data_IF_720158805319
#
_entry.id   IF_720158805319
#
_cell.length_a   1.000
_cell.length_b   1.000
_cell.length_c   1.000
_cell.angle_alpha   90.00
_cell.angle_beta   90.00
_cell.angle_gamma   90.00
#
_symmetry.space_group_name_H-M   'P 1'
#
loop_
_entity.id
_entity.type
_entity.pdbx_description
1 polymer ?
#
# COMPACT_ATOMS: atom_id res chain seq x y z
N UNK A 1 0.03 20.21 -9.58
CA UNK A 1 -1.43 19.93 -9.14
C UNK A 1 -2.88 21.09 -9.87
N UNK A 2 -3.64 20.03 -10.29
CA UNK A 2 -4.44 20.76 -11.25
C UNK A 2 -5.18 21.68 -10.88
N UNK A 3 -4.55 23.17 -10.46
CA UNK A 3 -5.70 24.14 -9.29
C UNK A 3 -6.77 24.08 -9.99
N UNK A 4 -7.29 23.81 -11.21
CA UNK A 4 -8.60 23.95 -11.42
C UNK A 4 -9.84 23.08 -10.94
N UNK A 5 -9.51 22.25 -10.47
CA UNK A 5 -9.99 21.24 -9.67
C UNK A 5 -10.50 21.51 -8.25
N UNK A 6 -9.91 22.83 -7.78
CA UNK A 6 -10.01 23.33 -6.40
C UNK A 6 -11.30 24.44 -6.57
N UNK A 7 -12.10 24.67 -7.74
CA UNK A 7 -13.39 25.30 -7.40
C UNK A 7 -14.58 24.73 -6.82
N UNK A 8 -14.73 23.76 -6.48
CA UNK A 8 -15.69 22.69 -5.95
C UNK A 8 -15.37 23.20 -4.01
N UNK A 9 -15.13 24.16 -3.77
CA UNK A 9 -14.48 24.03 -2.40
C UNK A 9 -15.38 25.88 -2.05
N UNK A 10 -15.77 26.16 -0.98
CA UNK A 10 -16.53 26.78 -0.33
C UNK A 10 -15.56 28.30 -0.51
N UNK A 11 -16.36 29.56 -0.79
CA UNK A 11 -16.37 30.81 -0.87
C UNK A 11 -14.93 31.37 -0.40
N UNK A 12 -14.78 31.36 0.77
CA UNK A 12 -13.48 31.61 1.55
C UNK A 12 -12.18 31.05 0.94
N UNK A 13 -12.05 29.99 0.31
CA UNK A 13 -10.89 29.08 0.11
C UNK A 13 -10.73 29.95 -1.59
N UNK A 14 -11.47 30.43 -2.18
CA UNK A 14 -11.76 31.10 -3.56
C UNK A 14 -11.50 32.18 -3.67
N UNK A 15 -11.78 33.08 -2.84
CA UNK A 15 -10.81 34.46 -2.54
C UNK A 15 -9.65 34.37 -2.15
N UNK A 16 -9.13 33.21 -1.17
CA UNK A 16 -7.33 33.24 -1.16
C UNK A 16 -7.03 32.94 -2.43
N UNK A 17 -7.53 31.99 -3.07
CA UNK A 17 -6.94 31.51 -4.28
C UNK A 17 -6.86 32.41 -5.36
N UNK A 18 -7.81 33.49 -5.71
CA UNK A 18 -7.68 34.24 -6.63
C UNK A 18 -7.03 35.18 -5.81
N UNK A 19 -6.50 35.80 -4.83
CA UNK A 19 -5.28 36.39 -4.27
C UNK A 19 -4.14 36.11 -4.83
N UNK A 20 -3.68 34.74 -4.54
CA UNK A 20 -2.77 34.27 -5.25
C UNK A 20 -2.09 33.90 -6.34
N UNK A 21 -3.21 33.79 -7.48
CA UNK A 21 -3.26 33.72 -8.60
C UNK A 21 -2.66 35.36 -8.82
N UNK A 22 -3.42 36.83 -8.19
CA UNK A 22 -3.19 37.84 -8.82
C UNK A 22 -1.96 38.19 -8.45
N UNK A 23 -1.54 38.00 -6.80
CA UNK A 23 0.26 37.94 -6.98
C UNK A 23 1.54 36.77 -7.86
N UNK A 24 0.85 36.43 -8.21
CA UNK A 24 1.57 35.28 -9.32
C UNK A 24 1.38 35.87 -10.85
N UNK A 25 0.40 37.08 -11.21
CA UNK A 25 0.23 37.83 -12.40
C UNK A 25 0.54 38.78 -12.17
N UNK A 26 0.59 40.19 -10.59
CA UNK A 26 1.77 41.32 -10.46
C UNK A 26 3.09 40.85 -10.36
N UNK A 27 3.84 39.55 -10.20
CA UNK A 27 4.87 38.95 -10.35
C UNK A 27 5.95 38.09 -10.55
N UNK A 28 5.70 38.46 -11.92
CA UNK A 28 5.83 36.89 -13.14
C UNK A 28 7.64 36.43 -12.47
N UNK A 29 8.33 37.24 -12.41
CA UNK A 29 9.76 37.27 -11.74
C UNK A 29 9.78 36.36 -10.52
N UNK A 30 9.23 37.25 -9.32
CA UNK A 30 9.55 37.10 -7.91
C UNK A 30 8.88 35.50 -7.38
N UNK A 31 7.72 35.24 -7.98
CA UNK A 31 7.09 34.32 -7.96
C UNK A 31 8.14 33.14 -7.48
N UNK A 32 9.41 32.83 -8.62
CA UNK A 32 10.66 31.95 -8.41
C UNK A 32 11.34 32.55 -7.22
N UNK A 33 11.38 33.53 -6.98
CA UNK A 33 12.39 33.62 -5.50
C UNK A 33 11.23 33.36 -4.08
N UNK A 34 9.54 32.78 -4.31
CA UNK A 34 9.15 32.48 -3.15
C UNK A 34 8.06 33.96 -2.98
N UNK A 35 7.76 34.76 -3.33
CA UNK A 35 7.50 35.73 -3.01
C UNK A 35 5.75 35.64 -2.25
N UNK A 36 5.28 35.17 -3.20
CA UNK A 36 4.06 34.55 -3.02
C UNK A 36 3.66 33.42 -1.87
N UNK A 37 4.40 32.79 -1.70
CA UNK A 37 4.46 31.26 -1.24
C UNK A 37 3.82 32.05 0.69
N UNK A 38 3.75 32.83 1.03
CA UNK A 38 2.62 33.34 2.32
C UNK A 38 0.91 33.38 2.12
N UNK A 39 0.82 33.65 0.82
CA UNK A 39 -0.60 33.22 0.35
C UNK A 39 -0.99 31.82 -0.13
N UNK A 40 0.22 31.30 -1.03
CA UNK A 40 -0.01 29.71 -1.17
C UNK A 40 0.14 29.24 0.41
N UNK A 41 0.62 29.05 1.19
CA UNK A 41 0.47 28.53 2.82
C UNK A 41 -0.86 28.90 2.60
N UNK A 42 -1.40 30.27 3.31
CA UNK A 42 -2.63 30.17 3.45
C UNK A 42 -3.62 29.24 3.09
N UNK A 43 -3.57 29.32 1.82
CA UNK A 43 -4.21 28.60 0.94
C UNK A 43 -4.61 27.16 0.98
N UNK A 44 -3.38 26.44 1.15
CA UNK A 44 -3.12 25.10 1.82
C UNK A 44 -3.61 24.91 3.27
N UNK A 45 -3.65 25.79 3.84
CA UNK A 45 -4.11 25.86 5.45
C UNK A 45 -5.80 25.99 5.36
N UNK A 46 -6.23 26.78 4.33
CA UNK A 46 -7.68 26.93 4.36
C UNK A 46 -7.99 25.82 3.74
N UNK A 47 -7.41 25.03 2.57
CA UNK A 47 -8.06 23.70 1.89
C UNK A 47 -8.12 22.61 3.26
N UNK A 48 -7.16 22.58 3.97
CA UNK A 48 -7.39 21.68 5.17
C UNK A 48 -7.95 21.46 6.38
N UNK A 49 -8.09 22.62 6.46
CA UNK A 49 -9.35 22.79 7.06
C UNK A 49 -10.64 22.77 7.02
N UNK A 50 -10.85 23.03 5.59
CA UNK A 50 -12.29 22.97 4.77
C UNK A 50 -12.25 21.16 4.78
N UNK A 51 -11.18 20.38 4.75
CA UNK A 51 -11.25 18.31 4.48
C UNK A 51 -11.71 18.45 5.62
N UNK A 52 -10.64 18.86 6.90
CA UNK A 52 -11.06 18.45 8.44
C UNK A 52 -13.05 18.70 8.75
N UNK A 53 -12.98 19.44 8.28
CA UNK A 53 -14.78 20.17 8.61
C UNK A 53 -15.77 18.98 8.09
N UNK A 54 -15.74 18.69 6.51
CA UNK A 54 -15.96 17.82 5.78
C UNK A 54 -16.04 16.49 6.74
N UNK A 55 -15.10 15.37 7.14
CA UNK A 55 -14.60 14.91 7.94
C UNK A 55 -15.62 14.51 9.13
N UNK A 56 -15.45 15.40 9.49
CA UNK A 56 -15.80 15.77 10.92
C UNK A 56 -17.78 15.62 10.77
N UNK A 57 -17.66 16.61 9.50
CA UNK A 57 -19.46 16.20 9.19
C UNK A 57 -20.08 15.01 8.96
N UNK A 58 -19.27 14.51 7.48
CA UNK A 58 -19.16 12.80 7.33
C UNK A 58 -19.62 12.49 8.43
N UNK A 59 -18.53 12.48 9.46
CA UNK A 59 -18.61 11.38 10.81
C UNK A 59 -19.88 11.41 11.47
N UNK A 60 -20.64 12.58 11.71
CA UNK A 60 -21.46 13.24 12.72
C UNK A 60 -22.94 12.65 11.56
N UNK A 61 -23.16 12.78 10.55
CA UNK A 61 -23.72 12.43 9.44
C UNK A 61 -23.95 11.10 9.67
N UNK A 62 -22.36 10.02 9.75
CA UNK A 62 -22.82 8.39 9.75
C UNK A 62 -23.08 8.26 11.58
N UNK A 63 -22.71 9.28 12.35
CA UNK A 63 -23.47 8.75 13.67
C UNK A 63 -24.87 9.05 13.68
N UNK A 64 -25.53 9.87 12.79
CA UNK A 64 -26.83 10.40 12.90
C UNK A 64 -27.42 9.27 12.15
N UNK A 65 -27.30 8.74 11.27
CA UNK A 65 -27.85 7.26 10.61
C UNK A 65 -27.85 6.13 10.98
N UNK A 66 -26.83 6.03 12.21
CA UNK A 66 -26.81 4.69 13.07
C UNK A 66 -28.03 4.90 14.37
N UNK A 67 -28.17 6.32 14.92
CA UNK A 67 -29.24 6.82 16.27
C UNK A 67 -30.26 6.56 15.22
N UNK A 68 -30.59 6.71 14.24
CA UNK A 68 -32.35 6.63 13.35
C UNK A 68 -32.65 5.37 12.51
N UNK A 69 -31.38 3.87 13.46
CA UNK A 69 -32.54 2.96 12.91
C UNK A 69 -32.98 2.52 14.29
N UNK A 70 -34.77 2.00 13.85
CA UNK A 70 -35.47 1.61 14.55
C UNK A 70 -34.95 -0.06 15.01
N UNK A 71 -34.98 -0.12 16.39
CA UNK A 71 -35.46 -1.13 17.17
C UNK A 71 -36.17 -2.48 16.58
N UNK A 72 -36.18 -3.42 16.00
CA UNK A 72 -37.28 -4.11 15.90
C UNK A 72 -37.97 -5.01 17.08
N UNK A 73 -39.08 -4.90 17.74
CA UNK A 73 -39.97 -5.65 17.76
C UNK A 73 -41.41 -5.30 17.69
N UNK A 74 -42.07 -5.87 17.15
CA UNK A 74 -43.77 -6.77 17.40
C UNK A 74 -44.20 -6.57 15.95
N UNK A 75 -45.07 -7.69 15.56
CA UNK A 75 -46.09 -8.00 14.54
C UNK A 75 -47.16 -7.54 15.52
N UNK A 76 -47.98 -6.85 14.51
CA UNK A 76 -49.76 -7.06 14.60
C UNK A 76 -50.12 -6.72 13.36
N UNK A 77 -51.06 -7.09 12.47
CA UNK A 77 -51.76 -6.90 11.26
C UNK A 77 -52.55 -5.86 10.43
N UNK A 78 -52.62 -5.90 9.40
CA UNK A 78 -53.38 -4.74 8.93
C UNK A 78 -54.84 -4.96 8.98
N UNK A 79 -55.30 -3.89 8.59
CA UNK A 79 -56.08 -3.50 6.92
C UNK A 79 -56.27 -2.35 6.55
N UNK A 80 -56.04 -2.36 4.70
CA UNK A 80 -56.57 -1.16 3.78
C UNK A 80 -57.15 -0.10 3.91
N UNK A 81 -57.49 1.10 3.24
CA UNK A 81 -57.81 1.81 2.37
C UNK A 81 -57.16 2.74 1.64
N UNK A 82 -57.15 2.86 0.20
CA UNK A 82 -57.46 4.01 -0.94
C UNK A 82 -56.55 5.33 -0.77
N UNK A 83 -55.74 5.04 -2.18
CA UNK A 83 -56.02 6.06 -3.34
C UNK A 83 -55.75 7.45 -3.07
N UNK A 84 -54.30 7.88 -3.85
CA UNK A 84 -54.66 9.27 -4.73
C UNK A 84 -53.02 9.40 -5.36
N UNK A 85 -52.72 9.53 -6.50
CA UNK A 85 -51.44 9.68 -6.82
C UNK A 85 -51.09 11.19 -6.67
N UNK A 86 -49.71 11.50 -6.99
CA UNK A 86 -48.91 12.99 -7.67
C UNK A 86 -47.23 12.43 -7.58
N UNK A 87 -46.70 13.03 -8.23
CA UNK A 87 -45.26 12.69 -9.47
C UNK A 87 -44.14 13.39 -8.53
N UNK A 88 -42.89 12.25 -8.83
CA UNK A 88 -41.40 12.91 -8.85
C UNK A 88 -40.27 12.78 -8.47
N UNK A 89 -39.89 12.03 -9.14
CA UNK A 89 -38.06 12.19 -9.13
C UNK A 89 -37.27 11.30 -7.99
N UNK A 90 -36.57 10.35 -8.45
CA UNK A 90 -35.79 9.34 -8.41
C UNK A 90 -34.38 9.81 -7.29
N UNK A 91 -34.17 8.81 -6.18
CA UNK A 91 -32.66 8.79 -6.01
C UNK A 91 -32.41 6.91 -5.43
N UNK A 92 -31.83 6.23 -5.85
CA UNK A 92 -31.29 5.16 -5.41
C UNK A 92 -30.43 5.24 -3.93
N UNK A 93 -30.65 4.62 -2.92
CA UNK A 93 -29.79 4.40 -1.67
C UNK A 93 -29.18 3.09 -1.83
N UNK A 94 -27.79 2.72 -1.71
CA UNK A 94 -27.56 1.84 -1.18
C UNK A 94 -27.40 1.84 0.27
N UNK A 95 -27.78 0.94 1.35
CA UNK A 95 -27.28 0.17 2.33
C UNK A 95 -26.11 -0.25 2.89
N UNK A 96 -25.47 0.42 3.69
CA UNK A 96 -24.47 -0.64 5.04
C UNK A 96 -24.79 -1.44 6.19
N UNK A 97 -24.49 -1.86 6.09
CA UNK A 97 -24.55 -3.11 7.62
C UNK A 97 -23.45 -2.83 8.44
N UNK A 98 -22.94 -3.05 9.60
CA UNK A 98 -22.21 -2.76 10.83
C UNK A 98 -22.31 -4.14 11.92
N UNK A 99 -21.08 -3.83 12.43
CA UNK A 99 -20.99 -4.02 13.84
C UNK A 99 -19.76 -4.95 13.95
N UNK A 100 -19.19 -5.46 15.35
CA UNK A 100 -18.78 -4.14 16.35
C UNK A 100 -18.01 -4.45 17.55
N UNK A 101 -17.22 -3.83 17.97
CA UNK A 101 -16.61 -3.99 19.52
C UNK A 101 -15.51 -4.96 20.10
N UNK A 102 -14.87 -4.39 20.69
CA UNK A 102 -14.78 -4.05 22.00
C UNK A 102 -13.57 -2.99 22.18
N UNK A 103 -13.67 -2.58 23.44
CA UNK A 103 -12.32 -1.30 24.43
C UNK A 103 -12.09 -1.62 25.15
N UNK A 104 -11.47 -1.12 26.33
CA UNK A 104 -11.19 -1.29 27.65
C UNK A 104 -9.50 -0.42 27.67
N UNK A 105 -10.03 0.31 28.80
CA UNK A 105 -9.37 1.64 29.50
C UNK A 105 -8.70 1.49 30.57
N UNK A 106 -7.54 1.96 30.53
CA UNK A 106 -6.97 2.20 32.29
C UNK A 106 -6.14 3.33 31.85
N UNK A 107 -5.96 4.76 32.46
CA UNK A 107 -5.00 5.55 33.09
C UNK A 107 -3.77 5.33 33.66
N UNK A 108 -2.70 6.07 32.94
CA UNK A 108 -1.88 7.19 34.68
C UNK A 108 -0.71 7.87 33.87
N UNK A 109 -0.51 9.20 34.29
CA UNK A 109 0.68 9.94 34.29
C UNK A 109 1.78 9.66 34.58
N UNK A 110 2.92 10.30 33.81
CA UNK A 110 3.79 11.59 34.23
C UNK A 110 5.05 11.82 33.52
N UNK A 111 5.71 12.89 33.12
CA UNK A 111 7.17 13.22 33.26
C UNK A 111 7.41 13.44 31.43
N UNK A 112 7.59 14.72 31.09
CA UNK A 112 8.22 14.64 29.60
C UNK A 112 9.54 15.30 29.84
N UNK A 113 10.85 14.89 29.51
CA UNK A 113 11.94 15.40 29.53
C UNK A 113 12.74 15.93 27.46
N UNK A 114 12.62 17.18 27.56
CA UNK A 114 13.14 17.08 26.16
C UNK A 114 15.26 17.38 26.26
N UNK A 115 15.80 16.78 25.28
CA UNK A 115 17.59 16.76 25.44
C UNK A 115 17.56 18.33 24.53
N UNK A 116 18.20 19.29 25.58
CA UNK A 116 19.13 20.00 24.29
C UNK A 116 19.95 19.97 24.57
N UNK A 117 21.10 19.79 23.30
CA UNK A 117 22.48 19.82 22.80
C UNK A 117 23.47 21.39 23.87
N UNK A 118 24.52 20.69 24.79
CA UNK A 118 25.26 22.13 25.47
C UNK A 118 26.65 22.25 24.09
N UNK A 119 26.75 23.56 24.08
CA UNK A 119 27.46 24.65 23.82
C UNK A 119 29.22 24.00 24.75
N UNK A 120 30.33 24.16 24.26
CA UNK A 120 31.74 24.26 24.57
C UNK A 120 32.50 25.92 23.93
N UNK A 121 32.88 26.33 24.15
CA UNK A 121 33.99 27.44 23.50
C UNK A 121 34.94 27.19 23.63
N UNK A 122 36.22 27.35 22.66
CA UNK A 122 37.65 27.51 23.36
C UNK A 122 38.33 27.41 21.79
N UNK A 123 38.98 29.18 21.50
CA UNK A 123 40.37 29.52 21.45
C UNK A 123 40.89 28.79 20.00
N UNK A 124 41.18 29.89 19.00
CA UNK A 124 43.17 29.69 18.36
C UNK A 124 43.27 30.80 17.85
N UNK A 125 44.92 31.10 18.31
CA UNK A 125 45.66 31.84 17.79
C UNK A 125 46.07 31.80 15.97
N UNK A 126 45.71 32.79 15.42
CA UNK A 126 46.95 33.34 14.31
C UNK A 126 48.21 32.84 13.86
N UNK A 127 48.40 32.85 12.25
CA UNK A 127 49.37 33.29 11.58
C UNK A 127 48.80 33.36 10.22
N UNK A 128 49.61 34.23 9.38
CA UNK A 128 49.27 35.27 8.50
C UNK A 128 49.44 35.06 6.71
N UNK A 129 48.71 34.95 6.01
CA UNK A 129 48.87 35.87 4.81
C UNK A 129 49.52 34.80 3.16
N UNK A 130 48.75 34.90 2.47
CA UNK A 130 48.84 35.72 1.53
C UNK A 130 47.41 35.46 0.12
N UNK A 131 46.99 35.88 -0.03
CA UNK A 131 45.99 36.52 -1.50
C UNK A 131 46.11 36.35 -2.40
N UNK A 132 44.79 35.75 -3.21
CA UNK A 132 44.58 35.87 -4.36
C UNK A 132 42.93 35.80 -4.62
N UNK A 133 42.05 36.67 -4.32
CA UNK A 133 40.65 36.65 -5.25
C UNK A 133 39.58 36.08 -5.03
N UNK A 134 38.84 35.93 -4.34
CA UNK A 134 37.44 35.70 -3.97
C UNK A 134 36.17 36.42 -4.94
N UNK A 135 35.20 35.82 -5.74
CA UNK A 135 34.32 36.17 -5.76
C UNK A 135 33.01 36.18 -5.14
N UNK A 136 32.88 37.39 -4.33
CA UNK A 136 32.17 37.38 -3.06
C UNK A 136 30.65 37.13 -3.65
N UNK A 137 29.92 35.71 -2.35
CA UNK A 137 28.63 35.53 -2.07
C UNK A 137 28.03 35.11 -1.02
N UNK A 138 28.03 36.13 -0.43
CA UNK A 138 27.32 36.26 1.08
C UNK A 138 26.47 35.32 1.19
N UNK A 139 26.75 34.24 1.90
CA UNK A 139 25.84 33.02 2.83
C UNK A 139 26.63 32.24 3.34
N UNK A 140 26.89 32.75 4.57
CA UNK A 140 27.36 31.47 5.83
C UNK A 140 27.70 30.05 5.44
N UNK A 141 27.94 29.41 4.96
CA UNK A 141 28.69 28.28 4.74
C UNK A 141 29.86 28.11 3.49
N UNK A 142 30.87 28.77 3.89
CA UNK A 142 32.00 28.25 3.22
C UNK A 142 33.25 27.45 4.09
N UNK A 143 32.81 26.44 4.07
CA UNK A 143 34.46 25.41 4.13
C UNK A 143 33.76 24.43 3.40
N UNK A 144 32.80 23.87 2.17
CA UNK A 144 32.91 22.88 1.30
C UNK A 144 33.82 23.56 -0.28
N UNK A 145 34.28 23.71 -0.63
CA UNK A 145 35.23 24.04 -2.11
C UNK A 145 35.26 22.39 -2.40
N UNK A 146 34.72 22.67 -3.73
CA UNK A 146 34.29 21.35 -4.65
C UNK A 146 35.65 20.82 -4.83
N UNK A 147 36.38 19.72 -5.03
CA UNK A 147 38.10 19.79 -5.37
C UNK A 147 37.52 19.86 -6.95
N UNK A 148 38.50 20.25 -7.97
CA UNK A 148 38.41 20.46 -8.99
C UNK A 148 38.40 18.98 -10.00
N UNK A 149 37.23 18.71 -10.94
CA UNK A 149 37.08 17.72 -11.34
C UNK A 149 37.73 17.48 -12.47
N UNK A 150 38.72 17.81 -13.05
CA UNK A 150 39.72 17.90 -14.00
C UNK A 150 40.47 16.41 -14.02
N UNK A 151 40.17 15.63 -13.18
CA UNK A 151 40.77 13.63 -13.45
C UNK A 151 39.09 13.22 -13.36
N UNK A 152 38.32 13.12 -14.75
CA UNK A 152 37.60 11.95 -15.21
C UNK A 152 38.01 10.61 -15.56
N UNK A 153 39.23 10.47 -15.47
CA UNK A 153 39.93 9.44 -15.61
C UNK A 153 39.16 7.74 -15.05
N UNK A 154 38.91 7.83 -13.81
CA UNK A 154 38.32 6.97 -13.08
C UNK A 154 36.69 6.63 -13.73
N UNK A 155 36.01 7.55 -14.31
CA UNK A 155 35.08 7.38 -14.72
C UNK A 155 34.75 6.59 -15.96
N UNK A 156 36.18 6.83 -17.17
CA UNK A 156 36.54 6.29 -18.14
C UNK A 156 36.84 4.58 -18.06
N UNK A 157 37.64 4.05 -16.92
CA UNK A 157 37.50 2.48 -16.68
C UNK A 157 36.20 1.82 -16.69
N UNK A 158 36.28 0.63 -17.36
CA UNK A 158 35.10 0.03 -18.20
C UNK A 158 35.19 -1.13 -16.69
N UNK A 159 34.70 -0.98 -15.90
CA UNK A 159 34.55 -1.94 -14.89
C UNK A 159 33.86 -3.00 -15.52
N UNK A 160 34.39 -4.05 -16.10
CA UNK A 160 33.92 -6.14 -16.48
C UNK A 160 33.31 -6.63 -15.20
N UNK A 161 31.77 -6.14 -15.06
CA UNK A 161 30.62 -6.42 -14.45
C UNK A 161 30.29 -8.30 -15.31
N UNK A 162 31.37 -9.27 -14.60
CA UNK A 162 30.81 -10.89 -15.08
C UNK A 162 29.44 -11.63 -14.57
N UNK A 163 29.05 -10.37 -13.50
CA UNK A 163 27.81 -10.79 -13.04
C UNK A 163 26.14 -11.22 -13.57
N UNK A 164 25.03 -11.60 -13.09
CA UNK A 164 24.11 -11.37 -13.39
C UNK A 164 23.46 -10.20 -12.42
N UNK A 165 22.79 -9.01 -12.58
CA UNK A 165 21.93 -8.12 -12.21
C UNK A 165 21.51 -8.94 -11.34
N UNK A 166 20.99 -8.35 -10.17
CA UNK A 166 19.68 -9.08 -9.37
C UNK A 166 17.85 -8.95 -9.92
N UNK A 167 17.37 -9.69 -9.52
CA UNK A 167 15.91 -9.09 -10.28
C UNK A 167 15.08 -8.53 -9.29
N UNK A 168 13.86 -7.87 -9.92
CA UNK A 168 13.42 -6.98 -8.90
C UNK A 168 12.93 -7.74 -7.94
N UNK A 169 12.52 -9.42 -7.65
CA UNK A 169 12.22 -9.99 -7.02
C UNK A 169 13.04 -10.27 -5.89
N UNK A 170 14.70 -10.54 -6.40
CA UNK A 170 15.53 -10.80 -4.97
C UNK A 170 16.18 -9.39 -4.46
N UNK A 171 16.08 -8.35 -5.41
CA UNK A 171 16.35 -7.38 -4.68
C UNK A 171 15.28 -6.34 -3.35
N UNK A 172 14.19 -6.82 -3.77
CA UNK A 172 12.98 -5.92 -2.95
C UNK A 172 11.99 -6.62 -2.02
N UNK A 173 12.16 -8.49 -2.45
CA UNK A 173 11.21 -9.10 -2.08
C UNK A 173 11.77 -10.20 -1.18
N UNK A 174 11.30 -10.67 0.30
CA UNK A 174 12.25 -12.03 1.11
C UNK A 174 10.90 -12.42 1.12
N UNK A 175 11.17 -14.03 0.47
CA UNK A 175 10.07 -15.39 0.24
C UNK A 175 9.75 -16.02 1.83
N UNK A 176 8.49 -16.53 1.96
CA UNK A 176 8.00 -17.36 3.11
C UNK A 176 7.46 -17.66 2.28
N UNK A 177 7.36 -19.06 3.37
CA UNK A 177 6.77 -20.45 2.79
C UNK A 177 6.11 -20.92 4.06
N UNK A 178 4.55 -21.38 3.28
CA UNK A 178 4.00 -22.16 4.26
C UNK A 178 3.86 -23.91 3.17
N UNK A 179 4.17 -24.65 4.24
CA UNK A 179 3.93 -25.97 3.56
C UNK A 179 2.87 -26.59 3.95
N UNK A 180 2.09 -27.54 2.97
CA UNK A 180 1.23 -28.62 3.80
C UNK A 180 -0.16 -28.21 3.77
N UNK A 181 -0.36 -27.01 3.31
CA UNK A 181 -1.22 -26.08 4.23
C UNK A 181 -2.48 -26.72 4.27
N UNK A 182 -3.12 -27.67 3.18
CA UNK A 182 -4.50 -28.26 3.67
C UNK A 182 -4.76 -29.43 2.63
N UNK A 183 -3.64 -29.63 1.96
CA UNK A 183 -2.90 -31.46 1.84
C UNK A 183 -1.70 -31.70 1.39
N UNK A 184 -1.00 -32.33 0.64
CA UNK A 184 0.48 -32.93 0.99
C UNK A 184 0.31 -32.10 -0.54
N UNK A 185 2.07 -31.47 -0.53
CA UNK A 185 2.42 -30.27 -1.27
C UNK A 185 1.55 -29.89 -2.10
N UNK A 186 0.43 -29.03 -1.31
CA UNK A 186 0.10 -27.74 -1.60
C UNK A 186 0.78 -26.64 -0.98
N UNK A 187 2.06 -26.19 -1.51
CA UNK A 187 3.09 -25.20 -0.77
C UNK A 187 2.78 -24.05 -1.51
N UNK A 188 2.37 -23.03 -0.86
CA UNK A 188 2.50 -21.86 -1.26
C UNK A 188 3.68 -21.12 -0.80
N UNK A 189 4.41 -19.85 -1.64
CA UNK A 189 5.21 -19.10 -1.06
C UNK A 189 4.84 -17.30 -1.14
N UNK A 190 4.83 -16.61 -0.26
CA UNK A 190 4.68 -15.36 0.49
C UNK A 190 6.00 -14.44 0.27
N UNK A 191 5.66 -13.68 -1.19
CA UNK A 191 6.87 -12.69 -1.04
C UNK A 191 6.56 -11.88 -0.35
N UNK A 192 7.19 -10.92 0.62
CA UNK A 192 7.26 -9.36 1.21
C UNK A 192 7.93 -8.85 0.91
N UNK A 193 7.64 -7.69 0.09
CA UNK A 193 8.16 -6.63 -0.47
C UNK A 193 8.56 -5.87 0.59
N UNK A 194 9.60 -4.58 0.39
CA UNK A 194 10.37 -3.89 1.41
C UNK A 194 9.47 -3.04 1.92
N UNK A 195 8.62 -2.71 0.95
CA UNK A 195 6.87 -1.07 1.24
C UNK A 195 6.02 -2.27 2.10
N UNK A 196 6.32 -3.44 2.74
CA UNK A 196 5.45 -4.35 3.24
C UNK A 196 4.11 -4.92 2.85
N UNK A 197 4.52 -5.08 1.60
CA UNK A 197 2.67 -5.52 0.10
C UNK A 197 3.80 -6.51 0.03
N UNK A 198 2.26 -7.88 -0.44
CA UNK A 198 2.57 -9.23 0.14
C UNK A 198 2.05 -9.75 -1.46
N UNK A 199 3.08 -10.33 -2.19
CA UNK A 199 2.78 -11.14 -3.41
C UNK A 199 2.52 -12.76 -3.23
N UNK A 200 1.38 -13.39 -3.52
CA UNK A 200 1.69 -14.61 -3.51
C UNK A 200 1.64 -15.28 -4.98
N UNK A 201 2.58 -16.36 -4.21
CA UNK A 201 3.05 -17.41 -5.50
C UNK A 201 2.86 -18.77 -5.10
N UNK A 202 3.27 -19.77 -6.36
CA UNK A 202 2.83 -21.05 -5.74
C UNK A 202 4.68 -21.04 -5.15
N UNK A 203 5.01 -22.44 -4.52
CA UNK A 203 5.76 -22.45 -3.35
C UNK A 203 6.67 -23.62 -5.14
N UNK A 204 8.28 -23.31 -5.03
CA UNK A 204 8.83 -24.52 -5.98
C UNK A 204 8.76 -26.31 -5.37
N UNK A 205 8.16 -26.62 -4.44
CA UNK A 205 8.42 -28.07 -4.21
C UNK A 205 6.73 -28.02 -4.20
N UNK A 206 5.49 -26.91 -4.51
CA UNK A 206 4.63 -27.43 -5.19
C UNK A 206 4.13 -28.89 -5.91
N UNK A 207 3.24 -29.31 -6.22
CA UNK A 207 3.28 -30.63 -6.69
C UNK A 207 2.70 -30.19 -8.37
N UNK A 208 2.16 -29.17 -8.70
CA UNK A 208 1.71 -28.46 -9.64
C UNK A 208 3.22 -28.54 -10.67
N UNK A 209 4.36 -27.25 -10.03
CA UNK A 209 5.91 -27.68 -10.60
C UNK A 209 6.87 -28.69 -10.58
N UNK A 210 6.56 -29.26 -9.41
CA UNK A 210 7.41 -30.71 -8.99
C UNK A 210 6.99 -31.99 -10.38
N UNK A 211 5.95 -32.14 -10.65
CA UNK A 211 5.60 -33.07 -11.49
C UNK A 211 5.17 -32.29 -12.76
N UNK A 212 5.71 -30.90 -13.12
CA UNK A 212 5.16 -30.41 -14.45
C UNK A 212 3.98 -30.34 -14.81
N UNK A 213 3.25 -30.69 -14.13
CA UNK A 213 1.67 -30.58 -14.61
C UNK A 213 1.18 -30.24 -15.59
N UNK A 214 0.46 -30.11 -16.33
CA UNK A 214 -0.06 -29.14 -17.16
C UNK A 214 -1.66 -28.52 -17.14
N UNK A 215 -1.47 -27.46 -16.41
CA UNK A 215 -2.51 -26.47 -15.97
C UNK A 215 -3.59 -26.39 -17.03
N UNK A 216 -5.12 -26.60 -17.31
CA UNK A 216 -5.77 -25.95 -18.19
C UNK A 216 -6.48 -24.76 -17.54
N UNK A 217 -6.70 -24.54 -16.53
CA UNK A 217 -7.58 -23.12 -16.40
C UNK A 217 -7.24 -22.37 -14.97
N UNK A 218 -7.24 -21.80 -14.71
CA UNK A 218 -6.89 -21.22 -13.38
C UNK A 218 -8.36 -20.51 -13.76
N UNK A 219 -8.95 -20.39 -12.10
CA UNK A 219 -9.74 -19.34 -11.62
C UNK A 219 -10.29 -18.94 -10.48
N UNK A 220 -10.23 -17.33 -10.86
CA UNK A 220 -10.74 -16.79 -9.68
C UNK A 220 -12.27 -16.59 -8.89
N UNK A 221 -12.87 -17.46 -9.66
CA UNK A 221 -14.00 -17.26 -8.65
C UNK A 221 -14.17 -18.40 -8.14
N UNK A 222 -14.13 -17.97 -7.10
CA UNK A 222 -13.76 -18.77 -5.49
C UNK A 222 -15.39 -19.16 -5.21
N UNK A 223 -16.40 -18.91 -5.40
CA UNK A 223 -17.59 -19.38 -4.86
C UNK A 223 -18.61 -18.00 -6.20
N UNK A 224 -20.20 -18.81 -6.18
CA UNK A 224 -20.82 -17.99 -7.02
C UNK A 224 -21.17 -16.73 -6.75
N UNK A 225 -21.26 -16.50 -5.60
CA UNK A 225 -21.02 -14.68 -4.77
C UNK A 225 -19.80 -14.42 -5.04
N UNK A 226 -18.85 -14.71 -5.03
CA UNK A 226 -17.51 -14.19 -4.70
C UNK A 226 -16.52 -14.01 -6.14
N UNK A 227 -16.15 -13.61 -6.65
CA UNK A 227 -15.34 -13.05 -8.10
C UNK A 227 -14.16 -12.55 -7.32
N UNK A 228 -12.76 -12.81 -7.36
CA UNK A 228 -12.01 -11.94 -7.31
C UNK A 228 -11.55 -10.99 -8.20
N UNK A 229 -11.61 -11.60 -9.79
CA UNK A 229 -11.21 -10.69 -10.76
C UNK A 229 -11.98 -9.37 -10.82
N UNK A 230 -13.41 -9.20 -9.97
CA UNK A 230 -14.15 -8.48 -10.30
C UNK A 230 -13.47 -7.07 -9.03
N UNK A 231 -12.73 -7.26 -8.74
CA UNK A 231 -11.88 -6.14 -7.36
C UNK A 231 -11.76 -5.11 -7.82
N UNK A 232 -12.18 -4.00 -7.99
CA UNK A 232 -12.86 -2.41 -7.62
C UNK A 232 -11.66 -2.07 -6.74
N UNK A 233 -10.32 -1.49 -6.88
CA UNK A 233 -9.30 -1.12 -5.86
C UNK A 233 -9.35 0.55 -5.97
N UNK A 234 -9.65 1.52 -5.35
CA UNK A 234 -9.22 2.42 -5.75
C UNK A 234 -8.96 3.57 -4.46
N UNK A 235 -8.41 4.72 -5.01
CA UNK A 235 -7.68 5.63 -3.82
C UNK A 235 -6.74 5.24 -2.88
N UNK A 236 -6.07 6.36 -2.05
CA UNK A 236 -5.10 5.53 -0.91
C UNK A 236 -5.22 4.75 -0.07
N UNK A 237 -6.57 4.42 0.62
CA UNK A 237 -7.09 3.60 1.83
C UNK A 237 -7.52 2.44 0.90
N UNK A 238 -6.97 2.13 -0.47
CA UNK A 238 -7.85 0.79 -1.47
C UNK A 238 -9.09 0.33 -0.96
N UNK A 239 -10.42 1.68 -0.88
CA UNK A 239 -11.83 1.66 -1.02
C UNK A 239 -11.93 0.30 -2.11
N UNK A 240 -12.84 -0.10 -1.82
CA UNK A 240 -13.43 -1.27 -2.86
C UNK A 240 -12.49 -2.48 -2.59
N UNK A 241 -11.71 -2.70 -2.60
CA UNK A 241 -10.51 -4.01 -1.89
C UNK A 241 -11.64 -4.82 -0.86
N UNK A 242 -11.28 -6.02 -1.76
CA UNK A 242 -12.31 -7.50 -1.05
C UNK A 242 -11.31 -7.49 -0.24
N UNK A 243 -11.67 -7.69 1.41
CA UNK A 243 -11.30 -8.53 2.63
C UNK A 243 -10.35 -9.93 2.67
N UNK A 244 -9.35 -10.01 2.82
CA UNK A 244 -8.36 -11.27 2.82
C UNK A 244 -8.67 -11.75 3.91
N UNK A 245 -8.61 -13.15 4.48
CA UNK A 245 -8.63 -13.71 5.71
C UNK A 245 -7.82 -14.87 5.41
N UNK A 246 -7.01 -15.09 6.82
CA UNK A 246 -6.06 -16.48 6.63
C UNK A 246 -6.12 -17.35 5.58
N UNK A 247 -7.79 -17.82 5.71
CA UNK A 247 -8.27 -19.66 5.52
C UNK A 247 -9.06 -18.99 3.94
N UNK A 248 -8.83 -17.24 3.21
CA UNK A 248 -9.82 -17.16 2.22
C UNK A 248 -8.87 -18.00 1.23
N UNK A 249 -10.10 -18.22 0.31
CA UNK A 249 -9.25 -18.96 -1.10
C UNK A 249 -9.35 -17.88 -2.31
N UNK A 250 -8.10 -17.90 -2.78
CA UNK A 250 -7.76 -16.67 -3.85
C UNK A 250 -8.03 -17.12 -5.07
N UNK A 251 -7.42 -18.69 -5.65
CA UNK A 251 -8.06 -19.44 -6.87
C UNK A 251 -8.16 -20.70 -6.99
N UNK A 252 -8.53 -21.31 -7.81
CA UNK A 252 -8.62 -22.35 -7.97
C UNK A 252 -8.03 -23.07 -9.57
N UNK A 253 -7.01 -23.94 -9.40
CA UNK A 253 -6.14 -24.32 -9.99
C UNK A 253 -6.37 -26.09 -10.85
N UNK A 254 -6.97 -25.75 -11.92
CA UNK A 254 -7.43 -26.94 -12.84
C UNK A 254 -6.33 -27.92 -13.41
N UNK A 255 -6.41 -28.82 -13.78
CA UNK A 255 -4.97 -29.18 -14.31
C UNK A 255 -5.40 -30.39 -15.30
N UNK A 256 -4.86 -30.49 -16.20
CA UNK A 256 -5.50 -31.59 -17.51
C UNK A 256 -5.82 -33.35 -17.10
N UNK A 257 -5.18 -33.38 -15.83
CA UNK A 257 -5.16 -34.62 -15.19
C UNK A 257 -6.50 -34.74 -14.61
N UNK A 258 -7.57 -34.05 -14.57
CA UNK A 258 -8.78 -33.81 -13.58
C UNK A 258 -8.50 -33.40 -12.49
N UNK A 259 -7.06 -33.16 -11.52
CA UNK A 259 -7.08 -32.54 -10.37
C UNK A 259 -7.31 -31.26 -10.20
N UNK A 260 -8.06 -30.82 -9.37
CA UNK A 260 -7.97 -29.43 -8.69
C UNK A 260 -7.23 -28.60 -7.54
N UNK A 261 -6.15 -28.08 -7.74
CA UNK A 261 -6.00 -27.70 -6.39
C UNK A 261 -6.36 -25.91 -6.32
N UNK A 262 -6.82 -25.81 -4.72
CA UNK A 262 -7.61 -24.56 -4.05
C UNK A 262 -6.13 -24.10 -3.19
N UNK A 263 -5.93 -22.74 -3.52
CA UNK A 263 -4.54 -21.85 -3.17
C UNK A 263 -5.49 -20.80 -2.20
N UNK A 264 -4.88 -20.81 -1.11
CA UNK A 264 -5.37 -20.09 0.03
C UNK A 264 -4.08 -18.79 0.02
N UNK A 265 -4.95 -17.51 0.99
CA UNK A 265 -4.15 -16.57 1.09
C UNK A 265 -2.95 -16.76 2.43
N UNK A 266 -3.26 -17.34 3.69
CA UNK A 266 -2.40 -17.49 4.71
C UNK A 266 -2.41 -16.04 4.93
N UNK A 267 -2.78 -15.08 4.43
CA UNK A 267 -2.43 -13.48 5.46
C UNK A 267 -3.96 -12.91 5.46
N UNK A 268 -3.61 -12.04 6.47
CA UNK A 268 -4.93 -11.26 6.65
C UNK A 268 -4.68 -9.70 6.09
N UNK A 269 -5.56 -9.01 5.16
CA UNK A 269 -5.51 -8.34 4.83
C UNK A 269 -6.49 -7.87 3.06
N UNK A 270 -6.11 -6.66 2.37
CA UNK A 270 -6.84 -6.58 1.49
C UNK A 270 -6.47 -7.06 0.16
N UNK A 271 -7.13 -7.80 -0.71
CA UNK A 271 -6.90 -7.93 -2.26
C UNK A 271 -6.53 -6.77 -2.79
N UNK A 272 -5.51 -6.46 -3.44
CA UNK A 272 -4.86 -5.16 -3.86
C UNK A 272 -5.31 -5.87 -5.88
N UNK A 273 -4.46 -6.85 -6.39
CA UNK A 273 -4.71 -7.07 -7.59
C UNK A 273 -4.50 -8.98 -7.68
N UNK A 274 -5.26 -9.15 -8.90
CA UNK A 274 -5.20 -10.68 -9.59
C UNK A 274 -4.15 -10.74 -10.65
N UNK A 275 -3.86 -11.73 -11.09
CA UNK A 275 -3.27 -12.20 -12.13
C UNK A 275 -4.33 -12.58 -13.51
N UNK A 276 -4.68 -11.99 -13.56
CA UNK A 276 -6.01 -12.42 -14.40
C UNK A 276 -4.97 -12.20 -15.93
N UNK A 277 -4.21 -12.52 -15.97
CA UNK A 277 -3.07 -13.13 -17.45
C UNK A 277 -3.46 -14.60 -17.22
N UNK A 278 -3.30 -15.10 -16.14
CA UNK A 278 -3.17 -16.97 -15.78
C UNK A 278 -5.20 -17.29 -16.23
N UNK A 279 -5.83 -16.38 -16.20
CA UNK A 279 -6.85 -16.84 -16.98
C UNK A 279 -7.13 -16.66 -18.56
N UNK A 280 -5.65 -16.21 -19.00
CA UNK A 280 -5.70 -16.38 -20.47
C UNK A 280 -4.42 -17.36 -20.93
N UNK A 281 -3.70 -17.48 -20.22
CA UNK A 281 -2.34 -18.45 -20.28
C UNK A 281 -2.09 -19.01 -18.91
N UNK A 282 -2.76 -19.87 -18.74
CA UNK A 282 -2.16 -20.78 -17.14
C UNK A 282 -0.56 -21.33 -17.35
N UNK A 283 -0.41 -21.62 -17.74
CA UNK A 283 1.28 -21.82 -18.10
C UNK A 283 2.09 -21.05 -17.52
N UNK A 284 1.74 -19.61 -17.46
CA UNK A 284 2.40 -18.63 -16.99
C UNK A 284 2.81 -18.95 -15.53
N UNK A 285 2.15 -19.80 -14.96
CA UNK A 285 2.42 -20.33 -13.35
C UNK A 285 3.48 -20.77 -12.83
N UNK A 286 3.64 -21.24 -13.72
CA UNK A 286 5.74 -22.00 -14.28
C UNK A 286 5.77 -21.42 -13.98
N UNK A 287 6.73 -19.64 -14.57
CA UNK A 287 7.38 -19.25 -14.20
C UNK A 287 7.53 -18.46 -12.92
N UNK A 288 8.99 -17.54 -12.71
CA UNK A 288 8.72 -16.42 -11.47
C UNK A 288 8.07 -15.55 -11.40
N UNK A 289 7.85 -15.28 -10.31
CA UNK A 289 6.20 -13.80 -10.07
C UNK A 289 7.24 -12.97 -10.94
N UNK A 290 8.31 -12.33 -11.40
CA UNK A 290 8.79 -10.87 -11.73
C UNK A 290 8.61 -11.26 -13.45
N UNK A 291 8.39 -12.76 -14.11
CA UNK A 291 7.82 -12.50 -14.99
C UNK A 291 6.29 -13.40 -15.14
N UNK A 292 5.15 -12.70 -14.49
CA UNK A 292 4.38 -13.01 -14.54
C UNK A 292 3.65 -14.38 -14.14
N UNK A 293 4.68 -15.36 -13.04
CA UNK A 293 4.06 -16.51 -12.15
C UNK A 293 3.43 -16.01 -10.98
N UNK A 294 2.98 -15.17 -10.12
CA UNK A 294 2.43 -14.69 -9.13
C UNK A 294 0.66 -14.85 -9.68
N UNK A 295 0.14 -15.21 -8.16
CA UNK A 295 -1.03 -15.44 -8.39
C UNK A 295 -2.08 -13.75 -8.05
N UNK A 296 -1.72 -13.50 -7.08
CA UNK A 296 -2.47 -12.29 -6.04
C UNK A 296 -1.11 -10.86 -5.52
N UNK A 297 -1.93 -10.07 -5.33
CA UNK A 297 -1.01 -8.78 -4.59
C UNK A 297 -2.06 -8.54 -3.57
N UNK A 298 -1.56 -8.54 -2.42
CA UNK A 298 -2.20 -8.14 -0.91
C UNK A 298 -1.26 -7.32 -0.24
N UNK A 299 -2.50 -6.50 0.36
CA UNK A 299 -1.63 -5.42 1.03
C UNK A 299 -2.52 -5.72 2.63
N UNK A 300 -1.36 -6.40 3.37
CA UNK A 300 -1.73 -6.90 4.88
C UNK A 300 -1.81 -6.04 5.63
N UNK A 301 -2.72 -6.27 6.94
CA UNK A 301 -2.51 -5.40 8.31
C UNK A 301 -0.75 -5.76 9.00
N UNK A 302 -0.36 -4.55 9.05
CA UNK A 302 0.84 -4.44 9.48
C UNK A 302 0.98 -5.61 10.42
N UNK A 303 -0.10 -5.60 11.77
CA UNK A 303 0.11 -6.52 13.05
C UNK A 303 -0.34 -7.63 12.78
N UNK A 304 -0.91 -7.76 11.95
CA UNK A 304 -1.24 -9.41 11.19
C UNK A 304 0.43 -9.95 10.73
N UNK A 305 0.90 -9.33 10.26
CA UNK A 305 2.31 -9.47 9.01
C UNK A 305 3.11 -9.90 10.16
N UNK A 306 3.69 -9.13 11.10
CA UNK A 306 4.89 -9.89 12.03
C UNK A 306 4.11 -10.97 12.90
N UNK A 307 2.54 -10.84 12.80
CA UNK A 307 2.32 -12.26 13.64
C UNK A 307 2.68 -13.38 12.69
N UNK A 308 2.58 -13.23 11.36
CA UNK A 308 2.78 -14.12 10.64
C UNK A 308 3.82 -14.28 10.29
N UNK A 309 4.87 -13.54 10.24
CA UNK A 309 6.59 -13.88 10.05
C UNK A 309 7.10 -14.77 10.99
N UNK A 310 6.34 -14.14 12.63
CA UNK A 310 6.75 -14.97 13.38
C UNK A 310 6.53 -16.58 14.23
N UNK A 311 5.39 -17.13 13.26
CA UNK A 311 4.44 -18.15 13.29
C UNK A 311 5.28 -19.72 13.28
N UNK A 312 5.74 -20.24 13.90
CA UNK A 312 6.16 -21.18 13.52
C UNK A 312 5.73 -22.00 12.15
N UNK A 313 4.69 -21.96 12.02
CA UNK A 313 4.39 -22.57 10.32
C UNK A 313 4.85 -21.61 9.36
N UNK A 314 5.24 -20.81 9.42
CA UNK A 314 6.09 -20.03 7.97
C UNK A 314 7.30 -20.36 8.26
N UNK A 315 7.92 -20.87 7.45
CA UNK A 315 9.24 -21.34 6.68
C UNK A 315 10.00 -19.91 5.98
N UNK A 316 11.14 -19.18 6.79
CA UNK A 316 11.98 -18.61 6.26
C UNK A 316 12.88 -19.93 4.52
N UNK A 317 13.24 -18.65 4.01
CA UNK A 317 14.15 -20.14 2.40
C UNK A 317 14.95 -20.57 2.99
N UNK A 318 16.13 -20.19 4.02
CA UNK A 318 17.04 -21.51 4.42
C UNK A 318 16.10 -22.47 4.93
N UNK A 319 15.73 -22.20 5.80
CA UNK A 319 14.19 -23.29 6.73
C UNK A 319 13.84 -24.05 5.76
N UNK A 320 13.46 -23.90 4.23
CA UNK A 320 12.68 -24.09 3.59
C UNK A 320 13.14 -25.24 2.46
N UNK A 321 14.26 -24.57 2.41
CA UNK A 321 15.35 -25.66 1.61
C UNK A 321 15.93 -27.04 2.75
N UNK A 322 16.40 -27.01 3.81
CA UNK A 322 16.45 -27.92 4.41
C UNK A 322 15.37 -28.68 4.82
N UNK A 323 14.35 -28.37 4.84
CA UNK A 323 13.13 -29.07 4.70
C UNK A 323 12.72 -30.18 3.66
N UNK A 324 13.18 -29.51 2.65
CA UNK A 324 13.12 -30.21 0.64
C UNK A 324 13.92 -31.33 1.52
N UNK A 325 15.59 -30.47 1.31
CA UNK A 325 16.59 -32.08 1.39
C UNK A 325 15.92 -32.66 2.31
N UNK A 326 15.42 -32.70 3.75
CA UNK A 326 14.84 -33.67 4.45
C UNK A 326 14.05 -34.86 4.03
N UNK A 327 13.07 -33.78 3.70
CA UNK A 327 11.98 -34.91 2.98
C UNK A 327 12.63 -35.90 1.32
N UNK A 328 13.30 -35.23 0.56
CA UNK A 328 14.12 -35.95 0.02
C UNK A 328 14.69 -37.06 0.24
N UNK A 329 15.69 -36.85 1.31
CA UNK A 329 16.57 -38.06 2.16
C UNK A 329 15.61 -39.26 2.71
N UNK A 330 14.54 -38.62 2.93
CA UNK A 330 13.25 -39.72 3.58
C UNK A 330 12.61 -40.75 2.41
N UNK A 331 12.83 -40.34 1.38
CA UNK A 331 11.99 -40.79 0.29
C UNK A 331 12.55 -41.49 -0.80
N UNK A 332 14.71 -41.83 -0.01
CA UNK A 332 15.50 -42.69 -0.99
C UNK A 332 15.62 -43.83 0.08
#
# INVERSE_FOLDING_TARGET
MNYKSLAAHNAACNEIYRQFQDCEAEHPYRRLVGYCEHIHQAMIKCIKEQREIRRTESARFQRRLKMMKPSQSEKVDEPKTKRLKSENYGKKSCKKEEDNMQENAVNDIVDGREISLQEQEEHDELIDSNKEILAIVDSDDESFTFPPDEDVSDMLDEVQYSGSFPTVTDRYFTPYYKMDAQSLGNDTCIWIHSNRICMLSLAPSHIILQDNKDIQKVDFKVSNKLDRSLNKVSGKSKHGAQPLQTNSNICTILCKDGQTYVIKCYIVGKLVEVNEALSKNPQLLKKLPHKGGYLAIILPNIKFLENFKQSVSTLTHDKYIEHIKEKENKQQ
#
